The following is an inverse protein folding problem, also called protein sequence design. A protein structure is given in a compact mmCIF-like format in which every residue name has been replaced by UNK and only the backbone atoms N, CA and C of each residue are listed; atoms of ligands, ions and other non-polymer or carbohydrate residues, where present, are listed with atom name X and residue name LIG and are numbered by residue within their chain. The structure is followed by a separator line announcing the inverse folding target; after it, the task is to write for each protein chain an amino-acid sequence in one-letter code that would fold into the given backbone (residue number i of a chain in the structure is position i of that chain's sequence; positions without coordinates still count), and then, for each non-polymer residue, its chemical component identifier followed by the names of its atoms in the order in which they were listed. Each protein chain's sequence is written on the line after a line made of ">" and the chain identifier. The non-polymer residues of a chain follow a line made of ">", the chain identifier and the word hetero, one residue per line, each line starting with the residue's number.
data_IF_191345712639
#
_entry.id   IF_191345712639
#
_cell.length_a   1.000
_cell.length_b   1.000
_cell.length_c   1.000
_cell.angle_alpha   90.00
_cell.angle_beta   90.00
_cell.angle_gamma   90.00
#
_symmetry.space_group_name_H-M   'P 1'
#
loop_
_entity.id
_entity.type
_entity.pdbx_description
1 polymer ?
#
# COMPACT_ATOMS: atom_id res chain seq x y z
N UNK A 1 -31.25 -19.10 -20.29
CA UNK A 1 -31.06 -20.22 -20.54
C UNK A 1 -29.80 -20.99 -20.24
N UNK A 2 -29.84 -21.84 -19.60
CA UNK A 2 -28.95 -22.77 -18.87
C UNK A 2 -29.15 -24.13 -20.22
N UNK A 3 -28.37 -24.65 -20.65
CA UNK A 3 -28.02 -25.71 -21.70
C UNK A 3 -28.04 -27.04 -20.79
N UNK A 4 -29.25 -27.80 -21.63
CA UNK A 4 -29.28 -29.28 -21.01
C UNK A 4 -28.04 -30.35 -20.45
N UNK A 5 -26.75 -29.96 -21.11
CA UNK A 5 -25.49 -30.46 -20.70
C UNK A 5 -24.03 -29.94 -19.91
N UNK A 6 -24.75 -29.12 -18.99
CA UNK A 6 -23.69 -28.18 -18.27
C UNK A 6 -23.07 -29.16 -17.57
N UNK A 7 -21.78 -29.62 -17.44
CA UNK A 7 -21.10 -30.42 -16.86
C UNK A 7 -20.98 -29.02 -15.73
N UNK A 8 -21.08 -29.70 -14.52
CA UNK A 8 -21.17 -28.36 -13.37
C UNK A 8 -19.50 -28.64 -12.69
N UNK A 9 -18.61 -27.35 -12.46
CA UNK A 9 -17.41 -27.54 -12.62
C UNK A 9 -17.46 -28.08 -11.33
N UNK A 10 -16.14 -28.90 -11.12
CA UNK A 10 -16.05 -29.68 -9.72
C UNK A 10 -15.62 -28.52 -8.56
N UNK A 11 -15.99 -28.82 -7.43
CA UNK A 11 -16.29 -28.39 -6.22
C UNK A 11 -14.40 -27.59 -5.80
N UNK A 12 -13.64 -28.42 -6.50
CA UNK A 12 -12.23 -27.87 -6.81
C UNK A 12 -12.08 -27.03 -7.64
N UNK A 13 -12.11 -27.14 -8.72
CA UNK A 13 -11.94 -26.29 -9.86
C UNK A 13 -12.57 -24.86 -9.48
N UNK A 14 -13.40 -24.97 -9.03
CA UNK A 14 -14.62 -23.86 -8.32
C UNK A 14 -13.54 -23.00 -7.23
N UNK A 15 -13.14 -23.72 -6.17
CA UNK A 15 -12.07 -23.20 -5.20
C UNK A 15 -10.68 -22.76 -5.56
N UNK A 16 -9.98 -23.21 -6.77
CA UNK A 16 -9.07 -22.40 -7.12
C UNK A 16 -9.10 -21.22 -8.11
N UNK A 17 -10.61 -21.81 -8.42
CA UNK A 17 -10.43 -20.21 -9.04
C UNK A 17 -11.13 -18.64 -8.46
N UNK A 18 -11.75 -19.09 -7.48
CA UNK A 18 -11.99 -18.12 -6.19
C UNK A 18 -10.47 -18.09 -5.89
N UNK A 19 -9.58 -18.97 -5.16
CA UNK A 19 -8.86 -18.73 -5.12
C UNK A 19 -7.40 -17.80 -5.97
N UNK A 20 -7.21 -17.86 -7.16
CA UNK A 20 -7.12 -17.04 -8.20
C UNK A 20 -7.12 -15.59 -8.18
N UNK A 21 -8.82 -15.39 -8.06
CA UNK A 21 -9.58 -14.26 -8.13
C UNK A 21 -8.92 -13.43 -6.84
N UNK A 22 -9.05 -14.05 -5.56
CA UNK A 22 -8.37 -13.48 -4.49
C UNK A 22 -7.36 -12.89 -4.19
N UNK A 23 -6.63 -13.85 -5.24
CA UNK A 23 -4.77 -12.50 -5.09
C UNK A 23 -4.98 -12.09 -6.46
N UNK A 24 -5.33 -11.92 -7.13
CA UNK A 24 -5.39 -10.85 -8.62
C UNK A 24 -5.83 -9.20 -7.35
N UNK A 25 -7.04 -9.56 -6.77
CA UNK A 25 -7.65 -8.19 -6.79
C UNK A 25 -6.75 -8.17 -5.45
N UNK A 26 -5.98 -8.44 -4.67
CA UNK A 26 -5.25 -8.43 -3.51
C UNK A 26 -3.54 -8.04 -4.04
N UNK A 27 -3.13 -8.42 -5.40
CA UNK A 27 -2.37 -7.76 -5.97
C UNK A 27 -2.28 -6.42 -6.43
N UNK A 28 -3.41 -6.53 -7.10
CA UNK A 28 -3.88 -4.95 -7.68
C UNK A 28 -4.74 -3.59 -6.49
N UNK A 29 -4.69 -4.52 -5.33
CA UNK A 29 -4.57 -3.31 -4.43
C UNK A 29 -3.09 -2.60 -3.87
N UNK A 30 -2.81 -3.79 -3.58
CA UNK A 30 -0.83 -3.56 -3.62
C UNK A 30 -0.41 -2.56 -4.51
N UNK A 31 -0.96 -2.84 -5.83
CA UNK A 31 -0.25 -2.29 -6.97
C UNK A 31 -0.58 -0.45 -7.01
N UNK A 32 -2.20 -0.94 -6.39
CA UNK A 32 -2.35 1.05 -6.47
C UNK A 32 -1.90 1.59 -4.96
N UNK A 33 -1.14 0.75 -4.01
CA UNK A 33 -1.11 1.30 -2.79
C UNK A 33 0.66 1.94 -2.92
N UNK A 34 1.30 1.14 -3.55
CA UNK A 34 2.25 1.10 -4.69
C UNK A 34 2.68 2.16 -5.10
N UNK A 35 2.04 2.77 -6.09
CA UNK A 35 1.59 3.78 -6.67
C UNK A 35 1.44 5.01 -6.01
N UNK A 36 0.63 5.14 -4.67
CA UNK A 36 0.71 6.20 -3.89
C UNK A 36 1.28 6.59 -2.85
N UNK A 37 2.24 5.47 -2.70
CA UNK A 37 3.40 5.69 -2.05
C UNK A 37 4.89 5.92 -3.26
N UNK A 38 4.54 5.70 -4.17
CA UNK A 38 5.76 6.54 -5.37
C UNK A 38 5.70 7.79 -5.34
N UNK A 39 4.04 8.11 -5.64
CA UNK A 39 3.90 9.53 -5.69
C UNK A 39 4.51 10.53 -4.32
N UNK A 40 4.45 9.88 -3.23
CA UNK A 40 4.56 10.43 -1.91
C UNK A 40 5.97 10.94 -1.69
N UNK A 41 6.66 9.51 -2.16
CA UNK A 41 8.63 9.75 -1.78
C UNK A 41 8.88 10.78 -2.69
N UNK A 42 8.60 10.38 -3.68
CA UNK A 42 8.90 11.56 -5.21
C UNK A 42 8.39 13.29 -4.50
N UNK A 43 7.24 13.50 -4.43
CA UNK A 43 7.46 14.79 -3.46
C UNK A 43 8.09 15.11 -2.95
N UNK A 44 8.37 14.07 -1.69
CA UNK A 44 9.17 14.77 -0.32
C UNK A 44 10.63 14.56 -0.71
N UNK A 45 11.33 14.05 -2.05
CA UNK A 45 12.51 14.09 -2.71
C UNK A 45 12.86 15.36 -3.18
N UNK A 46 11.55 16.17 -3.88
CA UNK A 46 11.45 16.90 -4.79
C UNK A 46 11.67 17.89 -3.47
N UNK A 47 10.45 18.07 -2.92
CA UNK A 47 10.72 18.99 -1.90
C UNK A 47 12.09 19.01 -0.97
N UNK A 48 12.85 18.23 -0.47
CA UNK A 48 14.06 18.18 0.03
C UNK A 48 15.28 18.64 -0.81
N UNK A 49 15.36 18.13 -1.80
CA UNK A 49 16.03 19.16 -2.84
C UNK A 49 16.30 20.58 -2.97
N UNK A 50 14.81 20.92 -3.38
CA UNK A 50 14.55 22.15 -3.12
C UNK A 50 14.95 23.11 -2.23
N UNK A 51 14.70 22.79 -1.03
CA UNK A 51 14.75 22.88 0.08
C UNK A 51 16.21 23.12 0.21
N UNK A 52 17.21 22.00 0.16
CA UNK A 52 18.75 22.25 0.19
C UNK A 52 19.63 22.84 -0.89
N UNK A 53 18.73 23.14 -1.98
CA UNK A 53 19.28 24.23 -3.00
C UNK A 53 19.01 25.98 -2.37
N UNK A 54 17.69 25.95 -2.15
CA UNK A 54 17.72 27.69 -1.64
C UNK A 54 18.64 27.84 -0.60
N UNK A 55 18.54 26.63 0.73
CA UNK A 55 19.90 26.80 2.17
C UNK A 55 21.01 26.49 1.49
N UNK A 56 21.27 26.79 0.40
CA UNK A 56 22.64 26.82 -0.20
C UNK A 56 23.32 27.69 -0.99
N UNK A 57 22.51 28.13 -1.70
CA UNK A 57 22.10 29.10 -2.79
C UNK A 57 22.08 31.02 -2.04
N UNK A 58 21.16 30.62 -0.96
CA UNK A 58 19.95 31.81 -0.88
C UNK A 58 19.26 32.30 -1.79
N UNK A 59 19.09 31.12 -2.69
CA UNK A 59 18.12 31.25 -3.27
C UNK A 59 16.78 31.25 -2.92
N UNK A 60 15.59 31.18 -3.50
CA UNK A 60 14.07 31.65 -3.51
C UNK A 60 13.19 30.56 -4.42
N UNK A 61 13.79 29.81 -5.04
CA UNK A 61 13.05 28.44 -6.12
C UNK A 61 12.01 27.55 -4.89
N UNK A 62 12.56 27.27 -4.18
CA UNK A 62 11.25 26.17 -3.41
C UNK A 62 9.51 26.47 -3.32
N UNK A 63 8.85 27.57 -3.36
CA UNK A 63 7.73 28.35 -2.82
C UNK A 63 7.68 28.18 -4.45
N UNK A 64 8.09 28.49 -5.64
CA UNK A 64 7.69 28.44 -7.07
C UNK A 64 7.18 27.22 -7.98
N UNK A 65 7.95 26.32 -7.35
CA UNK A 65 8.41 24.91 -8.04
C UNK A 65 7.37 24.46 -6.86
N UNK A 66 7.47 24.15 -5.67
CA UNK A 66 6.22 23.02 -4.97
C UNK A 66 4.90 23.06 -5.99
N UNK A 67 4.33 25.07 -6.15
CA UNK A 67 3.31 25.21 -6.47
C UNK A 67 2.82 24.76 -7.97
N UNK A 68 4.29 24.40 -8.38
CA UNK A 68 3.68 23.82 -9.86
C UNK A 68 3.24 22.27 -9.39
N UNK A 69 4.32 21.42 -8.67
CA UNK A 69 4.50 20.21 -8.55
C UNK A 69 3.03 19.70 -7.86
N UNK A 70 2.56 20.19 -7.59
CA UNK A 70 1.59 20.38 -6.46
C UNK A 70 -0.07 19.97 -7.80
N UNK A 71 0.11 20.56 -8.36
CA UNK A 71 -0.90 20.54 -9.67
C UNK A 71 -0.57 19.17 -11.11
N UNK A 72 0.98 19.23 -10.94
CA UNK A 72 1.55 17.91 -11.72
C UNK A 72 0.05 16.44 -11.62
N UNK A 73 0.04 15.31 -12.68
CA UNK A 73 -1.05 14.55 -12.33
C UNK A 73 0.22 13.59 -11.55
N UNK A 74 1.07 13.22 -11.92
CA UNK A 74 1.55 12.44 -10.20
C UNK A 74 0.98 12.65 -8.85
N UNK A 75 0.92 13.98 -8.71
CA UNK A 75 0.52 14.42 -7.13
C UNK A 75 -0.55 13.67 -6.97
N UNK A 76 -1.16 14.53 -8.09
CA UNK A 76 -2.92 14.15 -7.72
C UNK A 76 -3.81 12.81 -7.97
N UNK A 77 -3.62 12.04 -6.39
CA UNK A 77 -3.55 10.79 -6.36
C UNK A 77 -5.26 10.63 -5.66
N UNK A 78 -5.82 11.41 -5.14
CA UNK A 78 -6.84 11.46 -4.81
C UNK A 78 -8.15 10.08 -4.93
N UNK A 79 -8.22 10.43 -6.70
CA UNK A 79 -8.69 9.15 -7.36
C UNK A 79 -8.23 7.66 -7.05
N UNK A 80 -6.72 7.45 -6.64
CA UNK A 80 -6.23 6.58 -6.81
C UNK A 80 -6.33 6.05 -5.13
N UNK A 81 -6.52 6.68 -4.35
CA UNK A 81 -6.55 6.72 -2.94
C UNK A 81 -7.75 6.40 -3.05
N UNK A 82 -8.78 7.00 -3.93
CA UNK A 82 -10.28 6.08 -3.61
C UNK A 82 -10.80 5.33 -3.82
N UNK A 83 -10.04 4.52 -4.68
CA UNK A 83 -9.94 3.08 -5.03
C UNK A 83 -9.59 2.30 -4.49
N UNK A 84 -8.20 2.84 -3.75
CA UNK A 84 -7.66 2.05 -2.84
C UNK A 84 -8.65 1.48 -1.74
N UNK A 85 -9.80 2.66 -1.16
CA UNK A 85 -10.67 2.03 -0.40
C UNK A 85 -11.91 1.39 -0.52
N UNK A 86 -12.10 1.83 -1.56
CA UNK A 86 -13.15 1.12 -2.55
C UNK A 86 -12.99 -0.75 -2.79
N UNK A 87 -11.31 -1.19 -2.99
CA UNK A 87 -11.15 -2.26 -3.30
C UNK A 87 -10.71 -2.85 -1.55
N UNK A 88 -10.35 -2.17 -0.57
CA UNK A 88 -10.42 -2.62 0.47
C UNK A 88 -11.92 -2.81 1.23
N UNK A 89 -12.69 -1.90 0.88
CA UNK A 89 -14.33 -2.51 0.95
C UNK A 89 -14.72 -3.71 0.45
N UNK A 90 -14.48 -3.79 -0.72
CA UNK A 90 -14.98 -4.84 -1.50
C UNK A 90 -14.18 -6.29 -1.52
N UNK A 91 -12.88 -6.42 -0.52
CA UNK A 91 -12.19 -7.57 -0.02
C UNK A 91 -12.97 -7.92 0.96
N UNK A 92 -13.12 -6.83 1.98
CA UNK A 92 -14.05 -6.98 3.32
C UNK A 92 -14.89 -7.77 3.03
N UNK A 93 -16.23 -7.39 2.26
CA UNK A 93 -17.17 -7.97 1.85
C UNK A 93 -17.23 -9.30 0.97
N UNK A 94 -16.42 -9.50 0.39
CA UNK A 94 -16.16 -10.76 -0.56
C UNK A 94 -15.66 -11.99 0.09
N UNK A 95 -14.80 -11.45 1.30
CA UNK A 95 -13.76 -12.70 2.04
C UNK A 95 -13.86 -11.97 3.11
N UNK A 96 -14.98 -12.33 3.98
CA UNK A 96 -15.04 -11.93 5.43
C UNK A 96 -14.19 -12.83 6.22
N UNK A 97 -13.37 -12.26 6.93
CA UNK A 97 -12.21 -12.84 7.79
C UNK A 97 -13.38 -13.57 9.04
N UNK A 98 -13.08 -14.63 8.68
CA UNK A 98 -13.85 -16.18 9.43
C UNK A 98 -13.10 -16.15 10.81
N UNK A 99 -13.93 -15.33 11.88
CA UNK A 99 -13.54 -15.56 13.38
C UNK A 99 -12.59 -16.44 13.48
N UNK A 100 -11.56 -16.62 14.28
CA UNK A 100 -10.62 -17.52 14.81
C UNK A 100 -11.46 -18.63 15.82
N UNK A 101 -11.75 -19.82 14.81
CA UNK A 101 -11.12 -20.98 15.16
C UNK A 101 -10.17 -21.96 15.11
N UNK A 102 -8.95 -22.11 15.44
CA UNK A 102 -7.94 -23.08 15.42
C UNK A 102 -7.02 -23.09 13.96
N UNK A 103 -7.15 -22.58 12.73
CA UNK A 103 -6.88 -22.36 11.75
C UNK A 103 -5.63 -21.05 11.86
N UNK A 104 -4.57 -21.80 12.92
CA UNK A 104 -3.36 -20.72 13.00
C UNK A 104 -2.49 -21.18 11.86
N UNK A 105 -2.47 -21.94 11.09
CA UNK A 105 -1.65 -23.09 10.53
C UNK A 105 -1.70 -22.51 9.35
N UNK A 106 -3.15 -22.61 8.80
CA UNK A 106 -3.52 -22.21 7.18
C UNK A 106 -3.46 -20.87 6.49
N UNK A 107 -3.91 -19.83 8.13
CA UNK A 107 -3.49 -18.48 7.43
C UNK A 107 -2.08 -18.25 7.29
N UNK A 108 -1.47 -18.96 7.83
CA UNK A 108 0.06 -18.47 7.81
C UNK A 108 0.40 -18.72 6.09
N UNK A 109 0.26 -20.26 5.94
CA UNK A 109 0.46 -20.90 5.08
C UNK A 109 -0.04 -19.87 3.69
N UNK A 110 -1.26 -19.59 3.66
CA UNK A 110 -1.87 -18.50 2.88
C UNK A 110 -1.33 -17.09 2.40
N UNK A 111 -1.30 -16.52 3.34
CA UNK A 111 -0.47 -15.25 4.11
C UNK A 111 1.23 -15.51 3.19
N UNK A 112 1.68 -16.47 3.40
CA UNK A 112 2.74 -16.78 2.87
C UNK A 112 2.95 -17.21 1.08
N UNK A 113 1.85 -17.69 0.56
CA UNK A 113 1.65 -18.06 -0.82
C UNK A 113 1.22 -17.39 -1.56
N UNK A 114 0.26 -16.27 -1.26
CA UNK A 114 -0.70 -15.64 -2.19
C UNK A 114 0.10 -14.18 -2.42
N UNK A 115 0.92 -13.58 -1.64
CA UNK A 115 1.67 -12.23 -2.06
C UNK A 115 3.37 -12.13 -1.94
N UNK A 116 4.01 -12.66 -2.29
CA UNK A 116 5.70 -12.58 -2.01
C UNK A 116 5.92 -11.84 -1.99
N UNK A 117 6.15 -10.73 -3.36
CA UNK A 117 6.20 -9.75 -4.30
C UNK A 117 5.53 -8.15 -3.89
N UNK A 118 4.61 -8.74 -4.20
CA UNK A 118 3.56 -7.20 -4.24
C UNK A 118 3.12 -6.67 -2.79
N UNK A 119 2.63 -7.55 -1.51
CA UNK A 119 2.50 -7.58 -0.82
C UNK A 119 3.38 -7.03 0.33
N UNK A 120 4.50 -8.05 0.46
CA UNK A 120 5.95 -7.59 0.62
C UNK A 120 6.71 -6.19 0.36
N UNK A 121 6.29 -5.74 -0.45
CA UNK A 121 6.63 -4.41 -1.34
C UNK A 121 5.87 -3.46 -0.72
N UNK A 122 4.23 -3.39 -0.52
CA UNK A 122 3.57 -3.03 0.03
C UNK A 122 3.44 -2.50 1.30
N UNK A 123 3.54 -3.46 2.44
CA UNK A 123 4.48 -3.08 3.36
C UNK A 123 5.30 -2.47 3.42
N UNK A 124 6.81 -2.85 2.86
CA UNK A 124 7.80 -2.13 2.89
C UNK A 124 7.73 -0.46 3.07
N UNK A 125 7.11 -0.39 1.92
CA UNK A 125 6.45 1.40 1.44
C UNK A 125 5.57 1.60 2.26
N UNK A 126 4.75 1.11 2.95
CA UNK A 126 3.69 1.95 4.10
C UNK A 126 5.10 2.18 5.70
N UNK A 127 5.43 0.90 5.70
CA UNK A 127 6.50 1.29 6.72
C UNK A 127 7.75 2.56 6.84
N UNK A 128 8.23 2.42 5.42
CA UNK A 128 9.17 3.43 4.57
C UNK A 128 8.43 4.88 4.77
N UNK A 129 6.98 5.32 4.49
CA UNK A 129 6.69 6.44 4.82
C UNK A 129 6.69 7.10 6.40
N UNK A 130 6.23 6.25 7.35
CA UNK A 130 6.00 6.11 8.27
C UNK A 130 7.13 7.14 8.95
N UNK A 131 8.19 5.93 8.90
CA UNK A 131 9.99 6.59 9.27
C UNK A 131 10.17 8.17 8.32
N UNK A 132 9.56 8.02 7.36
CA UNK A 132 9.96 9.48 6.49
C UNK A 132 9.12 10.37 7.30
N UNK A 133 7.79 10.22 7.88
CA UNK A 133 6.90 10.93 8.27
C UNK A 133 7.17 11.31 10.32
N UNK A 134 7.90 10.21 11.19
CA UNK A 134 8.03 10.60 11.91
C UNK A 134 9.53 11.24 12.38
N UNK A 135 10.56 11.18 11.86
CA UNK A 135 11.69 12.06 11.57
C UNK A 135 11.60 13.64 11.12
N UNK A 136 10.51 13.67 10.68
CA UNK A 136 10.31 15.63 10.11
C UNK A 136 10.19 16.35 11.75
N UNK A 137 11.05 17.35 11.83
CA UNK A 137 10.96 18.11 12.81
C UNK A 137 10.08 19.61 12.75
N UNK A 138 9.70 19.48 11.63
CA UNK A 138 8.64 20.44 11.22
C UNK A 138 7.58 20.46 10.80
N UNK A 139 6.26 20.04 10.86
CA UNK A 139 4.93 20.02 10.48
C UNK A 139 4.74 21.27 9.55
N UNK A 140 3.84 21.55 8.14
CA UNK A 140 4.19 22.63 7.74
C UNK A 140 2.88 22.34 6.53
N UNK A 141 2.09 23.30 5.75
CA UNK A 141 1.27 23.33 4.63
C UNK A 141 1.36 22.60 3.40
N UNK A 142 2.94 22.48 3.51
CA UNK A 142 3.24 21.24 2.30
C UNK A 142 3.96 20.27 2.88
N UNK A 143 3.94 20.04 4.10
CA UNK A 143 4.04 18.29 4.56
C UNK A 143 3.13 17.67 3.93
N UNK A 144 3.42 16.37 4.11
CA UNK A 144 2.44 15.13 3.98
C UNK A 144 1.75 15.31 4.75
N UNK A 145 0.29 15.16 4.67
CA UNK A 145 -0.56 14.60 5.77
C UNK A 145 -0.50 13.41 6.89
N UNK A 146 -0.49 13.46 7.76
CA UNK A 146 -0.61 12.32 8.82
C UNK A 146 -1.16 11.24 8.10
N UNK A 147 -0.67 9.22 8.50
CA UNK A 147 -1.43 8.63 7.90
C UNK A 147 -2.31 7.69 9.50
N UNK A 148 -3.35 7.20 9.23
CA UNK A 148 -3.81 6.89 10.26
C UNK A 148 -3.68 5.48 9.62
N UNK A 149 -3.02 4.93 10.02
CA UNK A 149 -2.99 3.22 9.59
C UNK A 149 -3.59 2.31 10.86
N UNK A 150 -4.58 1.94 11.04
CA UNK A 150 -5.16 0.91 12.17
C UNK A 150 -3.82 0.17 12.54
N UNK A 151 -3.08 0.19 13.59
CA UNK A 151 -2.22 -0.78 14.10
C UNK A 151 -2.47 -2.43 13.74
N UNK A 152 -2.06 -3.09 12.63
CA UNK A 152 -3.04 -4.18 12.05
C UNK A 152 -1.52 -4.95 12.50
N UNK A 153 -2.00 -5.96 12.81
CA UNK A 153 -0.69 -7.55 13.70
C UNK A 153 -0.14 -7.50 12.79
N UNK A 154 -0.05 -7.53 10.90
CA UNK A 154 0.63 -7.57 10.16
C UNK A 154 1.62 -6.84 10.01
N UNK A 155 2.02 -5.63 10.76
CA UNK A 155 3.11 -4.73 10.93
C UNK A 155 3.88 -5.95 11.72
N UNK A 156 3.85 -6.44 12.83
CA UNK A 156 4.34 -7.22 13.53
C UNK A 156 4.97 -8.20 13.09
N UNK A 157 4.23 -9.18 12.29
CA UNK A 157 4.42 -10.16 11.13
C UNK A 157 5.70 -10.22 10.28
N UNK A 158 5.78 -8.81 10.01
CA UNK A 158 7.31 -8.13 8.84
C UNK A 158 8.55 -8.13 9.62
N UNK A 159 7.88 -7.39 11.02
CA UNK A 159 9.23 -7.09 11.63
C UNK A 159 9.88 -8.41 12.10
N UNK A 160 9.77 -9.57 12.15
CA UNK A 160 10.63 -10.94 12.56
C UNK A 160 11.73 -11.16 11.72
N UNK A 161 11.53 -10.55 10.41
CA UNK A 161 12.48 -10.86 9.16
C UNK A 161 13.86 -9.90 9.68
N UNK A 162 13.77 -8.79 9.95
CA UNK A 162 14.88 -8.10 9.95
C UNK A 162 16.28 -8.56 10.79
N UNK A 163 17.20 -9.57 10.34
CA UNK A 163 18.63 -9.35 11.12
C UNK A 163 19.96 -8.59 11.21
N UNK A 164 19.26 -6.89 11.01
CA UNK A 164 20.44 -6.36 11.22
C UNK A 164 20.49 -5.50 12.17
N UNK A 165 20.84 -4.94 13.25
CA UNK A 165 20.68 -4.21 14.52
C UNK A 165 21.36 -2.72 13.78
N UNK A 166 20.43 -1.62 13.63
CA UNK A 166 21.64 -0.63 13.66
C UNK A 166 22.02 -0.36 14.92
N UNK A 167 23.34 -0.10 14.43
CA UNK A 167 24.54 0.24 15.01
C UNK A 167 24.39 1.74 15.15
#
# INVERSE_FOLDING_TARGET
>A
MWGSNGSKPSETEYKDEMAKIRKDIVDFHGEMVLLVNYSNISYTGLAKILKKYDKRTGGLLWLPFIQKVLKQPFFTTELVSKLVKECENTIDSVFPVEEIGEGKKERREAITVTGEGVFRNTVAALMTIQEIRSGSSTYGQFSLPPLNLPDSEIVQSVQLNSPLPIV
#
